data_IF_926011052914
#
_entry.id   IF_926011052914
#
_cell.length_a   1.000
_cell.length_b   1.000
_cell.length_c   1.000
_cell.angle_alpha   90.00
_cell.angle_beta   90.00
_cell.angle_gamma   90.00
#
_symmetry.space_group_name_H-M   'P 1'
#
loop_
_entity.id
_entity.type
_entity.pdbx_description
1 polymer ?
#
# COMPACT_ATOMS: atom_id res chain seq x y z
N UNK A 1 -9.86 26.14 11.25
CA UNK A 1 -9.72 24.92 11.29
C UNK A 1 -8.30 23.86 10.98
N UNK A 2 -8.28 23.11 11.52
CA UNK A 2 -6.84 22.38 11.35
C UNK A 2 -6.92 21.90 10.28
N UNK A 3 -6.10 22.52 9.15
CA UNK A 3 -5.76 22.31 7.75
C UNK A 3 -4.85 20.69 8.05
N UNK A 4 -4.95 20.03 8.47
CA UNK A 4 -4.08 18.68 8.61
C UNK A 4 -3.60 17.82 7.18
N UNK A 5 -2.62 18.36 6.81
CA UNK A 5 -2.44 17.47 5.19
C UNK A 5 -2.19 16.18 5.59
N UNK A 6 -3.43 15.25 4.82
CA UNK A 6 -3.05 14.16 5.29
C UNK A 6 -2.66 13.47 4.32
N UNK A 7 -1.22 13.91 3.63
CA UNK A 7 -0.43 13.35 3.01
C UNK A 7 0.91 13.22 4.25
N UNK A 8 0.71 14.12 5.13
CA UNK A 8 2.22 14.38 5.92
C UNK A 8 1.57 13.51 7.36
N UNK A 9 0.53 13.09 7.63
CA UNK A 9 -0.20 12.75 8.83
C UNK A 9 -0.28 11.10 8.29
N UNK A 10 -0.13 10.43 7.13
CA UNK A 10 0.04 9.28 6.64
C UNK A 10 1.50 8.94 6.76
N UNK A 11 2.51 10.05 6.12
CA UNK A 11 3.49 9.57 6.06
C UNK A 11 4.51 9.30 7.78
N UNK A 12 3.75 10.63 8.83
CA UNK A 12 3.61 10.26 10.26
C UNK A 12 3.59 9.00 10.49
N UNK A 13 2.66 8.30 10.34
CA UNK A 13 2.11 7.07 10.73
C UNK A 13 2.90 5.96 10.13
N UNK A 14 3.22 5.66 8.85
CA UNK A 14 3.95 4.78 8.22
C UNK A 14 5.08 4.95 9.02
N UNK A 15 5.66 5.87 9.56
CA UNK A 15 7.33 5.91 9.87
C UNK A 15 6.80 5.44 10.86
N UNK A 16 5.88 5.41 12.00
CA UNK A 16 5.73 5.26 13.63
C UNK A 16 5.63 3.44 13.22
N UNK A 17 4.85 2.91 12.68
CA UNK A 17 4.73 1.74 12.10
C UNK A 17 5.84 0.62 11.62
N UNK A 18 6.78 1.64 10.84
CA UNK A 18 7.87 0.77 10.15
C UNK A 18 8.58 0.78 11.18
N UNK A 19 8.77 1.32 12.95
CA UNK A 19 9.93 1.51 13.71
C UNK A 19 9.69 -0.07 14.20
N UNK A 20 8.29 -0.86 14.22
CA UNK A 20 8.25 -1.83 14.53
C UNK A 20 7.98 -3.40 13.65
N UNK A 21 8.10 -2.85 12.14
CA UNK A 21 7.60 -3.71 11.29
C UNK A 21 8.37 -3.38 10.12
N UNK A 22 9.26 -4.36 9.84
CA UNK A 22 10.18 -4.45 8.89
C UNK A 22 10.20 -5.86 8.06
N UNK A 23 10.58 -6.21 7.15
CA UNK A 23 10.46 -6.29 5.75
C UNK A 23 11.75 -7.41 5.89
N UNK A 24 11.88 -8.92 6.12
CA UNK A 24 13.19 -9.16 5.96
C UNK A 24 12.93 -10.25 4.84
N UNK A 25 14.02 -10.74 4.11
CA UNK A 25 13.86 -11.81 2.82
C UNK A 25 12.72 -13.06 3.14
N UNK A 26 12.94 -13.37 4.37
CA UNK A 26 11.91 -14.34 4.30
C UNK A 26 10.28 -13.58 5.08
N UNK A 27 10.46 -12.82 5.48
CA UNK A 27 8.92 -11.89 5.77
C UNK A 27 9.28 -10.63 5.67
N UNK A 28 9.28 -10.83 3.88
CA UNK A 28 9.08 -8.92 3.78
C UNK A 28 7.65 -8.52 4.30
N UNK A 29 7.41 -6.93 3.90
CA UNK A 29 6.69 -6.35 4.18
C UNK A 29 5.56 -5.57 3.18
N UNK A 30 4.42 -6.01 3.72
CA UNK A 30 3.09 -5.61 2.83
C UNK A 30 3.09 -3.71 3.27
N UNK A 31 2.78 -3.16 2.03
CA UNK A 31 2.44 -1.76 2.07
C UNK A 31 1.43 -1.88 1.25
N UNK A 32 0.94 -0.99 1.61
CA UNK A 32 -0.77 -0.29 1.15
C UNK A 32 -0.88 0.79 0.90
N UNK A 33 -0.95 1.65 -0.13
CA UNK A 33 -1.22 2.88 -0.25
C UNK A 33 -3.06 2.91 -0.63
N UNK A 34 -4.00 3.51 -0.35
CA UNK A 34 -5.33 4.28 -0.39
C UNK A 34 -5.14 5.34 -0.44
N UNK A 35 -5.40 6.16 -1.60
CA UNK A 35 -6.60 7.04 -2.07
C UNK A 35 -7.66 6.99 -2.24
N UNK A 36 -8.70 8.29 -3.21
CA UNK A 36 -9.85 7.94 -3.00
C UNK A 36 -10.38 7.66 -4.06
N UNK A 37 -9.45 7.15 -5.32
CA UNK A 37 -10.08 6.75 -6.44
C UNK A 37 -8.71 5.22 -6.67
N UNK A 38 -8.13 5.03 -5.83
CA UNK A 38 -7.27 4.00 -6.22
C UNK A 38 -6.52 3.67 -5.21
N UNK A 39 -6.45 1.97 -5.24
CA UNK A 39 -5.65 1.40 -4.24
C UNK A 39 -4.32 0.91 -4.81
N UNK A 40 -3.03 0.99 -4.10
CA UNK A 40 -2.03 0.65 -4.25
C UNK A 40 -1.21 -0.89 -3.38
N UNK A 41 -1.33 -2.12 -3.68
CA UNK A 41 -0.10 -2.94 -2.85
C UNK A 41 1.14 -3.41 -3.04
N UNK A 42 1.97 -3.25 -2.19
CA UNK A 42 3.70 -3.65 -2.69
C UNK A 42 3.68 -4.87 -1.63
N UNK A 43 4.61 -5.66 -2.07
CA UNK A 43 5.42 -6.88 -0.71
C UNK A 43 6.92 -6.31 -1.02
N UNK A 44 7.65 -5.87 -0.02
CA UNK A 44 8.79 -5.40 0.12
C UNK A 44 9.67 -5.84 1.02
N UNK A 45 10.90 -6.09 0.14
CA UNK A 45 12.30 -6.88 1.01
C UNK A 45 12.85 -5.83 1.42
N UNK A 46 12.95 -5.28 2.99
CA UNK A 46 13.58 -4.00 2.76
C UNK A 46 15.26 -4.15 3.18
N UNK A 47 15.58 -5.23 3.46
CA UNK A 47 17.30 -5.66 3.33
C UNK A 47 17.91 -5.17 2.68
N UNK A 48 17.44 -5.78 0.98
CA UNK A 48 17.86 -5.73 -0.35
C UNK A 48 17.11 -4.55 -0.62
N UNK A 49 16.09 -4.04 -0.23
CA UNK A 49 15.18 -2.69 -0.97
C UNK A 49 14.54 -3.02 -2.07
N UNK A 50 14.53 -4.09 -2.23
CA UNK A 50 13.26 -4.59 -3.78
C UNK A 50 12.14 -5.03 -3.20
N UNK A 51 11.16 -4.26 -4.32
CA UNK A 51 10.01 -4.66 -4.21
C UNK A 51 9.45 -6.05 -5.17
N UNK A 52 9.15 -7.38 -4.49
CA UNK A 52 9.09 -8.34 -4.68
C UNK A 52 7.77 -8.41 -5.34
N UNK A 53 6.55 -7.49 -5.47
CA UNK A 53 5.76 -7.90 -5.90
C UNK A 53 4.95 -6.75 -5.89
N UNK A 54 3.87 -6.15 -6.96
CA UNK A 54 2.95 -5.06 -6.63
C UNK A 54 1.58 -5.25 -7.50
N UNK A 55 0.38 -4.77 -6.96
CA UNK A 55 -0.87 -4.80 -7.25
C UNK A 55 -1.50 -3.58 -7.13
N UNK A 56 -1.85 -3.01 -8.39
CA UNK A 56 -2.44 -2.18 -8.08
C UNK A 56 -4.27 -2.08 -9.23
N UNK A 57 -5.08 -1.19 -8.35
CA UNK A 57 -6.56 -0.84 -9.18
C UNK A 57 -6.14 -0.20 -10.52
N UNK A 58 -5.05 0.11 -10.69
CA UNK A 58 -4.40 0.89 -12.60
C UNK A 58 -4.20 0.10 -13.40
N UNK A 59 -3.55 -1.26 -13.06
CA UNK A 59 -3.09 -2.41 -13.59
C UNK A 59 -4.19 -2.97 -14.89
N UNK A 60 -3.80 -3.50 -16.01
CA UNK A 60 -4.77 -3.58 -16.81
C UNK A 60 -5.62 -4.87 -16.60
N UNK A 61 -5.10 -5.12 -15.86
CA UNK A 61 -5.90 -7.15 -15.19
C UNK A 61 -6.86 -6.81 -13.88
N UNK A 62 -6.57 -5.76 -13.52
CA UNK A 62 -7.20 -5.23 -12.17
C UNK A 62 -8.23 -3.95 -12.22
N UNK A 63 -8.68 -3.50 -13.54
CA UNK A 63 -9.22 -2.48 -14.48
C UNK A 63 -10.63 -2.80 -14.05
N UNK A 64 -11.72 -2.09 -12.90
CA UNK A 64 -12.83 -2.65 -12.98
C UNK A 64 -13.82 -1.74 -11.72
N UNK A 65 -13.21 -2.23 -10.57
CA UNK A 65 -14.00 -1.74 -9.33
C UNK A 65 -13.02 -0.50 -9.16
N UNK A 66 -13.13 0.68 -9.18
CA UNK A 66 -12.39 1.50 -9.20
C UNK A 66 -12.85 3.04 -7.67
N UNK A 67 -11.69 2.96 -7.30
CA UNK A 67 -11.81 3.68 -6.03
C UNK A 67 -11.39 3.13 -4.73
N UNK A 68 -10.85 3.69 -3.38
CA UNK A 68 -10.53 3.09 -2.13
C UNK A 68 -11.93 2.22 -1.54
N UNK A 69 -12.82 1.71 -2.09
CA UNK A 69 -13.63 0.92 -1.87
C UNK A 69 -13.44 -0.64 -1.01
N UNK A 70 -14.23 -1.35 -0.78
CA UNK A 70 -13.64 -2.83 -0.10
C UNK A 70 -13.60 -3.79 -1.45
N UNK A 71 -14.55 -3.64 -2.12
CA UNK A 71 -14.16 -4.60 -3.41
C UNK A 71 -13.19 -4.16 -4.16
N UNK A 72 -12.35 -3.20 -4.20
CA UNK A 72 -11.61 -2.93 -5.25
C UNK A 72 -10.14 -3.31 -4.38
N UNK A 73 -10.53 -3.21 -2.72
CA UNK A 73 -9.07 -3.88 -2.31
C UNK A 73 -9.48 -5.58 -1.90
N UNK A 74 -10.04 -6.14 -2.47
CA UNK A 74 -10.69 -7.46 -2.21
C UNK A 74 -9.81 -7.99 -3.60
N UNK A 75 -10.14 -7.33 -4.91
CA UNK A 75 -9.86 -7.05 -5.97
C UNK A 75 -7.90 -7.22 -6.03
N UNK A 76 -7.36 -6.29 -5.73
CA UNK A 76 -5.83 -6.05 -5.26
C UNK A 76 -5.51 -7.20 -4.75
N UNK A 77 -5.78 -7.93 -3.24
CA UNK A 77 -5.41 -8.93 -2.47
C UNK A 77 -5.47 -9.99 -3.09
N UNK A 78 -6.36 -10.48 -4.51
CA UNK A 78 -6.24 -11.52 -5.05
C UNK A 78 -5.19 -11.99 -6.33
N UNK A 79 -4.83 -10.57 -6.46
CA UNK A 79 -3.51 -10.54 -7.17
C UNK A 79 -2.71 -10.79 -6.51
#
# INVERSE_FOLDING_TARGET
>A
MANTNKAELRKAVHKRIRRKVSGTTERPRLTIFRSVNHIYAQIIDDVQGQTLAAASTTEKDLRGATGGNIEAAGRVGRA
#
